data_IF_758949919288
#
_entry.id   IF_758949919288
#
_cell.length_a   1.000
_cell.length_b   1.000
_cell.length_c   1.000
_cell.angle_alpha   90.00
_cell.angle_beta   90.00
_cell.angle_gamma   90.00
#
_symmetry.space_group_name_H-M   'P 1'
#
loop_
_entity.id
_entity.type
_entity.pdbx_description
1 polymer ?
#
# COMPACT_ATOMS: atom_id res chain seq x y z
N UNK A 1 2.21 -11.26 5.61
CA UNK A 1 2.98 -11.98 6.41
C UNK A 1 2.07 -12.03 7.85
N UNK A 2 2.86 -12.86 8.52
CA UNK A 2 2.23 -12.81 10.21
C UNK A 2 2.79 -12.30 11.26
N UNK A 3 2.72 -11.44 11.94
CA UNK A 3 3.51 -11.32 13.01
C UNK A 3 2.59 -11.63 14.71
N UNK A 4 3.33 -12.44 15.00
CA UNK A 4 2.68 -13.16 16.55
C UNK A 4 3.33 -12.77 17.62
N UNK A 5 2.94 -12.90 18.62
CA UNK A 5 4.03 -13.08 19.92
C UNK A 5 4.53 -14.43 19.96
N UNK A 6 5.16 -14.51 21.42
CA UNK A 6 5.43 -15.70 21.47
C UNK A 6 4.89 -17.16 21.81
N UNK A 7 3.37 -16.73 21.80
CA UNK A 7 2.48 -18.08 22.06
C UNK A 7 1.55 -17.74 20.43
N UNK A 8 1.93 -17.64 19.51
CA UNK A 8 1.40 -17.73 18.67
C UNK A 8 -0.16 -16.84 18.42
N UNK A 9 -0.21 -16.17 18.97
CA UNK A 9 -0.95 -14.69 18.79
C UNK A 9 -0.65 -14.05 17.58
N UNK A 10 -1.91 -13.64 17.09
CA UNK A 10 -1.55 -12.94 15.99
C UNK A 10 -1.54 -11.15 16.43
N UNK A 11 -0.86 -10.31 16.12
CA UNK A 11 -0.51 -9.29 16.27
C UNK A 11 -0.81 -8.41 15.28
N UNK A 12 -0.38 -8.50 14.05
CA UNK A 12 -0.58 -7.99 12.92
C UNK A 12 -0.35 -9.33 11.70
N UNK A 13 -1.32 -8.66 10.35
CA UNK A 13 -0.88 -9.38 8.93
C UNK A 13 -0.66 -8.64 7.93
N UNK A 14 0.91 -7.90 8.16
CA UNK A 14 0.87 -6.71 7.30
C UNK A 14 1.43 -7.34 5.70
N UNK A 15 1.16 -6.55 4.58
CA UNK A 15 1.60 -6.74 3.64
C UNK A 15 3.03 -6.42 3.41
N UNK A 16 4.38 -7.53 3.18
CA UNK A 16 5.58 -6.81 3.46
C UNK A 16 5.78 -7.03 1.97
N UNK A 17 6.77 -5.35 1.42
CA UNK A 17 7.75 -4.92 0.36
C UNK A 17 9.13 -5.26 1.20
N UNK A 18 9.41 -5.63 -0.16
CA UNK A 18 10.99 -5.78 -0.06
C UNK A 18 11.48 -5.04 -0.78
N UNK A 19 11.60 -3.80 -0.75
CA UNK A 19 12.63 -2.38 -1.73
C UNK A 19 13.59 -2.63 -1.91
N UNK A 20 14.71 -3.24 -0.79
CA UNK A 20 16.11 -3.66 -1.25
C UNK A 20 16.25 -4.53 -0.56
N UNK A 21 17.83 -5.43 -0.76
CA UNK A 21 18.32 -5.95 0.38
C UNK A 21 18.19 -6.15 1.96
N UNK A 22 17.80 -4.76 2.29
CA UNK A 22 17.83 -3.93 3.62
C UNK A 22 16.59 -3.59 3.94
N UNK A 23 16.23 -3.28 2.86
CA UNK A 23 14.77 -1.91 3.55
C UNK A 23 13.63 -3.01 2.94
N UNK A 24 12.56 -2.96 4.15
CA UNK A 24 11.45 -3.51 4.15
C UNK A 24 10.28 -1.98 4.00
N UNK A 25 9.00 -2.41 3.48
CA UNK A 25 7.93 -1.13 4.43
C UNK A 25 6.83 -2.86 4.74
N UNK A 26 6.46 -2.55 5.81
CA UNK A 26 5.40 -3.25 6.65
C UNK A 26 4.03 -2.38 6.04
N UNK A 27 3.12 -2.56 5.28
CA UNK A 27 1.92 -1.81 5.40
C UNK A 27 0.63 -2.81 5.99
N UNK A 28 0.37 -2.07 6.78
CA UNK A 28 -0.67 -2.37 8.02
C UNK A 28 -1.39 -1.41 8.21
N UNK A 29 -2.76 -2.44 8.17
CA UNK A 29 -3.70 -1.42 8.69
C UNK A 29 -4.42 -0.35 10.31
N UNK A 30 -4.29 -1.07 10.53
CA UNK A 30 -4.22 -0.34 12.67
C UNK A 30 -3.53 -1.35 13.43
N UNK A 31 -2.37 -0.42 13.78
CA UNK A 31 -1.76 -1.05 15.30
C UNK A 31 -0.76 -0.34 15.85
N UNK A 32 -0.15 -0.79 16.62
CA UNK A 32 0.93 -0.18 17.41
C UNK A 32 2.48 -0.66 16.92
N UNK A 33 2.09 -1.64 16.18
CA UNK A 33 3.38 -2.68 15.57
C UNK A 33 4.75 -1.67 15.42
N UNK A 34 4.62 -0.41 15.24
CA UNK A 34 5.85 0.42 15.52
C UNK A 34 6.45 0.28 16.77
N UNK A 35 6.02 0.17 17.85
CA UNK A 35 6.32 0.26 18.71
C UNK A 35 6.79 -0.93 19.25
N UNK A 36 5.80 -2.07 19.16
CA UNK A 36 5.95 -3.14 19.37
C UNK A 36 7.74 -3.72 18.56
N UNK A 37 7.55 -3.45 17.17
CA UNK A 37 9.08 -3.71 16.48
C UNK A 37 10.16 -3.49 16.99
N UNK A 38 10.21 -2.14 17.47
CA UNK A 38 11.09 -1.24 18.10
C UNK A 38 11.59 -1.99 19.29
N UNK A 39 10.52 -2.08 20.40
CA UNK A 39 10.88 -2.54 21.45
C UNK A 39 11.54 -4.25 21.15
N UNK A 40 11.32 -4.92 20.79
CA UNK A 40 11.88 -5.79 20.05
C UNK A 40 12.73 -6.05 19.29
N UNK A 41 13.42 -5.38 18.76
CA UNK A 41 14.58 -4.93 17.94
C UNK A 41 15.88 -4.30 19.50
N UNK A 42 15.27 -3.60 19.86
CA UNK A 42 16.15 -2.62 21.14
C UNK A 42 16.54 -3.91 22.31
N UNK A 43 15.58 -4.75 22.67
CA UNK A 43 15.42 -6.22 23.42
C UNK A 43 16.55 -6.89 22.55
N UNK A 44 16.44 -7.05 21.45
CA UNK A 44 17.21 -8.12 20.97
C UNK A 44 18.64 -7.70 20.52
N UNK A 45 19.02 -6.41 20.65
CA UNK A 45 20.06 -5.57 20.17
C UNK A 45 20.55 -5.89 18.76
N UNK A 46 19.39 -5.84 17.95
CA UNK A 46 19.48 -5.35 16.61
C UNK A 46 19.94 -3.94 16.13
N UNK A 47 21.04 -4.20 14.79
CA UNK A 47 21.32 -3.33 14.41
C UNK A 47 19.85 -2.56 12.79
N UNK A 48 19.04 -2.30 13.29
CA UNK A 48 18.01 -1.33 12.38
C UNK A 48 17.25 -0.21 13.21
N UNK A 49 17.34 0.23 11.58
CA UNK A 49 15.83 1.82 11.84
C UNK A 49 14.32 1.16 11.70
N UNK A 50 13.77 1.79 13.01
CA UNK A 50 12.58 1.26 12.16
C UNK A 50 11.70 2.54 12.61
N UNK A 51 10.91 2.94 11.52
CA UNK A 51 10.08 4.33 11.34
C UNK A 51 8.83 4.41 10.14
N UNK A 52 8.02 4.86 10.78
CA UNK A 52 7.02 5.93 9.64
C UNK A 52 7.56 6.37 8.61
N UNK A 53 7.50 6.12 7.64
CA UNK A 53 8.08 7.09 6.27
C UNK A 53 6.70 8.06 6.41
N UNK A 54 7.01 8.98 5.56
CA UNK A 54 6.09 9.93 4.62
C UNK A 54 5.81 9.24 3.18
N UNK A 55 4.51 8.13 3.54
CA UNK A 55 3.88 7.54 2.59
C UNK A 55 2.65 7.10 2.84
N UNK A 56 1.90 7.75 1.96
CA UNK A 56 0.12 7.72 2.12
C UNK A 56 -0.53 6.70 1.07
N UNK A 57 -0.92 5.60 1.34
CA UNK A 57 -1.34 4.60 0.47
C UNK A 57 -2.82 4.86 0.09
N UNK A 58 -3.00 5.01 -1.26
CA UNK A 58 -4.29 5.16 -1.98
C UNK A 58 -4.67 3.26 -2.33
N UNK A 59 -5.53 3.00 -2.06
CA UNK A 59 -6.52 1.85 -2.63
C UNK A 59 -7.24 2.10 -3.60
N UNK A 60 -6.80 1.37 -4.94
CA UNK A 60 -7.82 0.96 -6.02
C UNK A 60 -8.48 -0.10 -6.47
N UNK A 61 -9.30 -0.66 -5.72
CA UNK A 61 -9.99 -1.49 -5.28
C UNK A 61 -11.35 -1.84 -6.46
N UNK A 62 -11.68 -3.13 -7.08
CA UNK A 62 -12.90 -3.24 -8.01
C UNK A 62 -12.62 -3.97 -8.97
N UNK A 63 -13.66 -4.31 -9.85
CA UNK A 63 -13.40 -4.96 -11.13
C UNK A 63 -12.77 -4.06 -12.06
N UNK A 64 -12.80 -3.22 -12.26
CA UNK A 64 -12.68 -2.18 -13.07
C UNK A 64 -10.87 -1.32 -13.01
N UNK A 65 -10.15 -1.85 -11.67
CA UNK A 65 -9.27 -0.99 -11.21
C UNK A 65 -8.23 -1.42 -12.03
N UNK A 66 -8.22 -2.51 -12.80
CA UNK A 66 -7.12 -2.74 -13.55
C UNK A 66 -7.12 -1.98 -14.88
N UNK A 67 -8.80 -1.37 -15.29
CA UNK A 67 -8.74 -0.90 -16.73
C UNK A 67 -7.96 0.76 -16.34
N UNK A 68 -8.74 1.69 -15.17
CA UNK A 68 -8.25 2.39 -14.47
C UNK A 68 -6.37 2.74 -14.27
N UNK A 69 -6.38 1.54 -13.46
CA UNK A 69 -4.75 1.87 -13.63
C UNK A 69 -3.72 1.95 -14.52
N UNK A 70 -4.19 1.02 -15.56
CA UNK A 70 -3.53 1.49 -17.14
C UNK A 70 -4.32 2.77 -17.59
N UNK A 71 -5.10 3.12 -18.29
CA UNK A 71 -4.97 4.70 -18.17
C UNK A 71 -4.59 5.72 -17.35
N UNK A 72 -4.22 5.27 -16.07
CA UNK A 72 -3.61 6.40 -15.68
C UNK A 72 -1.67 5.96 -15.56
N UNK A 73 -1.76 5.26 -15.57
CA UNK A 73 -0.39 4.56 -15.18
C UNK A 73 0.30 3.86 -16.63
N UNK A 74 -0.14 3.21 -17.52
CA UNK A 74 0.26 2.93 -18.60
C UNK A 74 -0.06 1.32 -18.08
N UNK A 75 0.13 0.62 -18.98
CA UNK A 75 0.04 -1.30 -19.05
C UNK A 75 1.15 -2.30 -18.22
N UNK A 76 2.22 -1.41 -17.77
CA UNK A 76 3.52 -2.09 -16.78
C UNK A 76 2.70 -2.46 -15.31
N UNK A 77 2.58 -1.28 -14.52
CA UNK A 77 1.85 -1.57 -13.25
C UNK A 77 0.26 -2.34 -13.60
N UNK A 78 -0.05 -2.08 -14.51
CA UNK A 78 -1.44 -2.68 -14.67
C UNK A 78 -1.57 -4.17 -14.91
N UNK A 79 -0.27 -4.89 -14.96
CA UNK A 79 -0.35 -6.27 -15.24
C UNK A 79 0.89 -6.64 -13.82
N UNK A 80 0.96 -6.09 -13.37
CA UNK A 80 1.35 -6.49 -11.98
C UNK A 80 0.74 -7.99 -11.71
N UNK A 81 1.30 -8.94 -11.22
CA UNK A 81 0.98 -10.52 -10.58
C UNK A 81 0.61 -10.20 -8.94
N UNK A 82 -0.50 -10.78 -8.77
CA UNK A 82 -0.83 -10.72 -7.39
C UNK A 82 0.38 -11.04 -6.47
N UNK A 83 0.83 -9.89 -5.61
CA UNK A 83 1.53 -9.98 -4.50
C UNK A 83 2.51 -9.48 -4.88
N UNK A 84 2.89 -8.75 -6.21
CA UNK A 84 4.33 -7.98 -6.90
C UNK A 84 3.69 -6.55 -6.70
N UNK A 85 5.02 -6.10 -6.59
CA UNK A 85 4.90 -4.12 -6.69
C UNK A 85 6.21 -3.87 -7.69
N UNK A 86 6.09 -2.95 -8.06
CA UNK A 86 6.71 -1.88 -8.94
C UNK A 86 7.19 -0.62 -7.96
N UNK A 87 8.59 -0.03 -8.18
CA UNK A 87 8.78 1.38 -8.16
C UNK A 87 8.38 1.86 -9.60
N UNK A 88 7.71 3.23 -9.37
CA UNK A 88 7.37 4.38 -10.77
C UNK A 88 7.52 5.32 -10.69
N UNK A 89 8.24 6.11 -11.50
CA UNK A 89 8.17 7.33 -11.18
C UNK A 89 6.67 8.15 -12.16
N UNK A 90 5.67 9.14 -11.54
CA UNK A 90 4.78 9.57 -11.90
C UNK A 90 4.72 11.07 -12.22
N UNK A 91 5.91 11.33 -13.49
CA UNK A 91 6.14 12.70 -13.82
C UNK A 91 7.02 13.77 -12.78
N UNK A 92 8.06 12.85 -12.34
CA UNK A 92 8.69 13.14 -11.24
C UNK A 92 8.16 13.18 -9.78
N UNK A 93 7.35 12.46 -9.61
CA UNK A 93 6.63 12.41 -8.22
C UNK A 93 7.09 10.55 -7.77
N UNK A 94 7.64 9.94 -7.13
CA UNK A 94 8.04 8.99 -6.99
C UNK A 94 6.69 7.91 -6.29
N UNK A 95 6.21 6.87 -6.76
CA UNK A 95 5.15 5.62 -6.14
C UNK A 95 5.79 4.13 -6.17
N UNK A 96 4.82 4.07 -5.13
CA UNK A 96 5.26 2.72 -5.44
C UNK A 96 4.07 1.65 -5.74
N UNK A 97 3.55 0.94 -6.81
CA UNK A 97 2.38 0.55 -7.11
C UNK A 97 2.88 -1.26 -6.99
N UNK A 98 1.28 -1.55 -6.11
CA UNK A 98 1.52 -2.91 -5.85
C UNK A 98 0.23 -3.53 -6.24
N UNK A 99 0.21 -4.67 -6.48
CA UNK A 99 -1.18 -5.35 -6.43
C UNK A 99 -1.96 -6.31 -5.36
N UNK A 100 -1.95 -5.92 -4.70
CA UNK A 100 -2.71 -6.14 -3.32
C UNK A 100 -3.63 -5.07 -2.67
N UNK A 101 -4.48 -5.65 -1.78
CA UNK A 101 -5.42 -4.98 -1.09
C UNK A 101 -6.35 -6.18 -0.22
N UNK A 102 -6.92 -5.54 0.75
CA UNK A 102 -7.72 -6.19 1.42
C UNK A 102 -9.41 -6.59 1.11
N UNK A 103 -9.99 -6.08 -0.04
CA UNK A 103 -11.21 -5.81 -0.36
C UNK A 103 -11.75 -6.98 -0.81
N UNK A 104 -11.15 -8.13 -1.29
CA UNK A 104 -10.71 -9.34 -1.81
C UNK A 104 -11.60 -9.49 -3.49
N UNK A 105 -11.42 -7.84 -3.95
CA UNK A 105 -11.56 -7.90 -5.04
C UNK A 105 -10.23 -7.61 -5.86
N UNK A 106 -10.47 -7.03 -6.92
CA UNK A 106 -9.26 -6.86 -8.30
C UNK A 106 -8.67 -5.62 -7.54
N UNK A 107 -7.63 -5.52 -7.13
CA UNK A 107 -7.35 -3.92 -6.87
C UNK A 107 -6.01 -3.85 -6.70
N UNK A 108 -5.49 -2.40 -6.29
CA UNK A 108 -3.73 -2.35 -6.51
C UNK A 108 -3.89 -1.31 -5.55
N UNK A 109 -2.67 -0.80 -4.53
CA UNK A 109 -2.46 -0.36 -3.82
C UNK A 109 -1.29 0.57 -4.06
N UNK A 110 -1.28 2.23 -3.89
CA UNK A 110 -0.77 3.11 -4.59
C UNK A 110 0.09 3.76 -3.56
N UNK A 111 1.05 3.87 -3.34
CA UNK A 111 2.18 4.01 -2.57
C UNK A 111 2.26 5.55 -2.72
N UNK A 112 1.83 6.75 -2.11
CA UNK A 112 2.66 7.72 -2.69
C UNK A 112 4.01 7.97 -1.69
N UNK A 113 5.26 8.72 -2.00
CA UNK A 113 6.23 8.37 -1.38
C UNK A 113 6.34 10.33 -0.65
N UNK A 114 5.86 11.17 -1.47
CA UNK A 114 5.46 12.95 -1.54
C UNK A 114 4.10 12.76 -0.81
N UNK A 115 3.93 13.10 0.17
CA UNK A 115 2.80 13.17 1.11
C UNK A 115 2.36 14.69 0.90
N UNK A 116 2.94 15.71 0.14
CA UNK A 116 2.47 17.17 -0.21
C UNK A 116 1.97 17.06 -1.89
N UNK A 117 1.83 15.71 -2.53
CA UNK A 117 1.00 15.39 -3.68
C UNK A 117 -0.03 14.83 -3.52
N UNK A 118 -0.91 14.62 -2.54
CA UNK A 118 -1.77 13.82 -2.22
C UNK A 118 -2.87 14.37 -2.98
N UNK A 119 -3.08 15.58 -2.85
CA UNK A 119 -4.51 16.13 -3.40
C UNK A 119 -4.63 15.80 -5.17
N UNK A 120 -3.04 15.93 -5.45
CA UNK A 120 -3.12 16.12 -6.94
C UNK A 120 -3.42 14.59 -7.56
N UNK A 121 -2.37 13.75 -6.67
CA UNK A 121 -2.93 11.96 -7.02
C UNK A 121 -4.19 11.87 -7.19
N UNK A 122 -5.09 12.11 -6.47
CA UNK A 122 -6.42 11.81 -5.87
C UNK A 122 -7.37 12.29 -7.11
N UNK A 123 -6.54 13.78 -7.32
CA UNK A 123 -7.73 14.42 -8.53
C UNK A 123 -7.27 13.94 -9.83
N UNK A 124 -6.39 13.38 -10.44
CA UNK A 124 -5.69 12.82 -10.90
C UNK A 124 -6.33 11.18 -11.31
N UNK A 125 -6.57 10.55 -10.45
CA UNK A 125 -7.45 9.43 -10.41
C UNK A 125 -8.90 9.59 -10.57
N UNK A 126 -9.22 10.22 -9.73
CA UNK A 126 -10.88 10.81 -9.99
C UNK A 126 -10.92 11.11 -11.38
N UNK A 127 -10.54 12.11 -11.84
CA UNK A 127 -10.72 12.27 -13.23
C UNK A 127 -10.80 11.72 -14.63
N UNK A 128 -9.25 10.50 -14.71
CA UNK A 128 -9.66 9.50 -15.04
C UNK A 128 -10.31 8.07 -14.92
N UNK A 129 -10.86 7.93 -13.65
CA UNK A 129 -11.78 6.79 -13.51
C UNK A 129 -13.16 7.44 -13.41
N UNK A 130 -13.62 8.39 -13.04
CA UNK A 130 -15.20 8.46 -12.76
C UNK A 130 -15.95 8.61 -13.80
N UNK A 131 -15.30 8.54 -15.70
CA UNK A 131 -16.02 7.89 -16.39
C UNK A 131 -15.94 6.53 -16.27
N UNK A 132 -14.98 6.11 -15.96
CA UNK A 132 -14.94 4.25 -15.35
C UNK A 132 -16.06 3.82 -15.05
N UNK A 133 -16.66 5.00 -13.72
CA UNK A 133 -17.10 4.17 -12.61
C UNK A 133 -16.96 4.08 -11.15
N UNK A 134 -15.15 5.13 -11.33
CA UNK A 134 -15.12 5.40 -10.22
C UNK A 134 -15.81 6.30 -8.98
N UNK A 135 -15.68 5.57 -7.87
CA UNK A 135 -16.15 6.25 -6.39
C UNK A 135 -15.13 6.42 -5.39
N UNK A 136 -15.20 7.84 -4.96
CA UNK A 136 -14.95 7.75 -3.48
C UNK A 136 -15.34 6.60 -2.43
N UNK A 137 -14.37 5.86 -1.89
CA UNK A 137 -14.35 4.66 -0.83
C UNK A 137 -14.33 5.65 0.30
N UNK A 138 -14.59 5.01 1.16
CA UNK A 138 -14.49 4.62 3.24
C UNK A 138 -14.18 4.01 3.29
N UNK A 139 -13.44 3.51 4.77
CA UNK A 139 -12.94 2.30 5.31
C UNK A 139 -14.33 1.76 5.69
N UNK A 140 -15.46 2.43 6.24
CA UNK A 140 -16.85 1.65 6.72
C UNK A 140 -17.48 0.85 5.75
N UNK A 141 -17.12 1.47 4.35
CA UNK A 141 -18.13 0.53 3.37
C UNK A 141 -17.67 -0.05 2.85
N UNK A 142 -16.08 -1.02 3.19
CA UNK A 142 -15.58 -1.88 3.23
C UNK A 142 -16.02 -2.83 4.38
N UNK A 143 -16.68 -2.56 5.61
CA UNK A 143 -17.64 -3.73 6.53
C UNK A 143 -18.86 -3.81 5.79
N UNK A 144 -19.45 -3.48 4.51
CA UNK A 144 -20.71 -3.74 4.22
C UNK A 144 -20.67 -4.31 2.63
N UNK A 145 -19.65 -4.90 2.24
CA UNK A 145 -19.34 -5.49 0.92
C UNK A 145 -19.89 -7.26 1.09
#
# INVERSE_FOLDING_TARGET
MLITDQDGGIINDPILLKLAEDHFWLSIADSDVLLWARGVAACAGMDVTIREPDVSPLQLQGPRSRDILRAAFGDEPAELKYYRFMEYDWNGVPLVISRTGWSSELGYEIFLRDGSKGDMLWDYLMEIGAPMGLHPGHTLSLIHI
#
